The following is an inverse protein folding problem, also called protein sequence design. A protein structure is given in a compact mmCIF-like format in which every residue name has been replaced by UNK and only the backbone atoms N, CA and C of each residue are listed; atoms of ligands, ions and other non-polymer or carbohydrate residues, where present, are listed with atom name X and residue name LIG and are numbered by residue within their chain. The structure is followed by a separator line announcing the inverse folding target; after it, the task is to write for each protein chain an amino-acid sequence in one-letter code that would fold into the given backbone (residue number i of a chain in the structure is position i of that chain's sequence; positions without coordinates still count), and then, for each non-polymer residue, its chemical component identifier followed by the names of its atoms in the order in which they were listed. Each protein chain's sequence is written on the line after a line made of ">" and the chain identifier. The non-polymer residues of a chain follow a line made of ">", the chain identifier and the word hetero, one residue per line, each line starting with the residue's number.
data_IF_887091452461
#
_entry.id   IF_887091452461
#
_cell.length_a   1.000
_cell.length_b   1.000
_cell.length_c   1.000
_cell.angle_alpha   90.00
_cell.angle_beta   90.00
_cell.angle_gamma   90.00
#
_symmetry.space_group_name_H-M   'P 1'
#
loop_
_entity.id
_entity.type
_entity.pdbx_description
1 polymer ?
#
# COMPACT_ATOMS: atom_id res chain seq x y z
N UNK A 1 -31.91 8.74 6.99
CA UNK A 1 -30.58 8.25 6.39
C UNK A 1 -29.37 8.32 6.22
N UNK A 2 -28.43 8.55 7.20
CA UNK A 2 -27.27 8.91 7.35
C UNK A 2 -26.02 8.43 5.88
N UNK A 3 -25.98 8.61 5.03
CA UNK A 3 -25.04 8.19 3.65
C UNK A 3 -23.47 9.44 4.32
N UNK A 4 -23.29 10.11 4.79
CA UNK A 4 -22.40 10.77 5.15
C UNK A 4 -20.99 10.33 5.99
N UNK A 5 -21.34 9.84 6.86
CA UNK A 5 -20.01 9.27 7.55
C UNK A 5 -19.19 8.32 6.79
N UNK A 6 -20.02 7.53 5.98
CA UNK A 6 -18.86 6.99 4.64
C UNK A 6 -18.25 7.50 3.92
N UNK A 7 -18.36 8.47 3.60
CA UNK A 7 -18.26 9.43 2.41
C UNK A 7 -17.01 10.14 2.85
N UNK A 8 -17.08 10.22 4.58
CA UNK A 8 -15.76 10.78 5.16
C UNK A 8 -14.96 10.33 5.67
N UNK A 9 -14.81 8.76 5.64
CA UNK A 9 -13.71 7.86 5.41
C UNK A 9 -13.15 8.10 4.20
N UNK A 10 -12.51 9.47 4.08
CA UNK A 10 -11.86 10.15 3.16
C UNK A 10 -10.81 9.50 2.85
N UNK A 11 -10.69 8.34 1.97
CA UNK A 11 -9.43 6.93 1.81
C UNK A 11 -8.23 8.01 2.22
N UNK A 12 -7.25 7.84 3.70
CA UNK A 12 -6.18 8.06 3.41
C UNK A 12 -5.23 7.11 2.61
N UNK A 13 -4.98 7.48 1.36
CA UNK A 13 -4.10 6.66 0.46
C UNK A 13 -3.80 5.32 0.86
N UNK A 14 -3.23 5.72 2.70
CA UNK A 14 -2.17 4.37 3.12
C UNK A 14 -3.58 3.87 4.55
N UNK A 15 -3.85 2.25 4.39
CA UNK A 15 -4.13 2.26 6.08
C UNK A 15 -3.85 2.81 7.31
N UNK A 16 -4.83 2.37 8.23
CA UNK A 16 -4.19 2.47 9.39
C UNK A 16 -3.14 1.95 9.98
N UNK A 17 -3.49 0.57 9.78
CA UNK A 17 -2.82 -0.90 10.42
C UNK A 17 -1.19 -0.75 9.61
N UNK A 18 -1.49 -0.58 8.22
CA UNK A 18 -0.32 -0.41 7.54
C UNK A 18 0.75 0.94 8.46
N UNK A 19 0.46 1.82 8.73
CA UNK A 19 1.49 2.68 9.46
C UNK A 19 1.52 2.88 10.55
N UNK A 20 0.74 1.94 11.87
CA UNK A 20 0.70 1.50 13.20
C UNK A 20 2.01 0.39 13.34
N UNK A 21 1.59 -0.33 12.12
CA UNK A 21 3.14 -1.63 12.35
C UNK A 21 4.23 -0.73 12.24
N UNK A 22 4.27 -0.14 11.59
CA UNK A 22 6.22 0.36 11.11
C UNK A 22 6.83 1.46 11.93
N UNK A 23 5.57 2.02 13.09
CA UNK A 23 6.25 2.87 14.60
C UNK A 23 6.84 4.30 13.19
N UNK A 24 6.15 4.01 11.95
CA UNK A 24 6.86 5.71 11.07
C UNK A 24 5.78 7.19 11.91
N UNK A 25 6.56 8.32 11.77
CA UNK A 25 6.14 9.70 11.30
C UNK A 25 5.16 9.50 10.13
N UNK A 26 4.19 10.21 10.07
CA UNK A 26 3.25 10.13 8.74
C UNK A 26 3.79 11.40 7.69
N UNK A 27 4.44 12.24 8.56
CA UNK A 27 5.20 13.15 7.68
C UNK A 27 6.79 12.56 7.03
N UNK A 28 7.16 11.29 7.27
CA UNK A 28 7.94 10.73 7.01
C UNK A 28 7.30 9.50 5.98
N UNK A 29 6.27 9.37 5.69
CA UNK A 29 5.52 8.29 4.86
C UNK A 29 5.39 9.16 3.91
N UNK A 30 4.45 10.19 3.87
CA UNK A 30 4.26 10.84 2.99
C UNK A 30 5.30 11.63 1.59
N UNK A 31 6.68 11.89 2.67
CA UNK A 31 7.98 12.44 1.97
C UNK A 31 8.64 11.03 1.21
N UNK A 32 8.71 9.92 1.38
CA UNK A 32 8.96 8.84 0.89
C UNK A 32 7.96 8.75 -0.36
N UNK A 33 6.95 8.82 -0.09
CA UNK A 33 6.10 8.38 -1.21
C UNK A 33 5.67 9.22 -1.98
N UNK A 34 6.16 10.49 -2.06
CA UNK A 34 5.99 11.81 -2.85
C UNK A 34 6.97 11.46 -3.96
N UNK A 35 6.10 11.10 -5.29
CA UNK A 35 6.96 10.97 -6.46
C UNK A 35 6.62 12.37 -7.44
N UNK A 36 7.27 13.69 -7.47
CA UNK A 36 7.63 14.66 -7.93
C UNK A 36 7.38 14.65 -9.65
N UNK A 37 6.48 14.74 -10.52
CA UNK A 37 6.82 14.91 -11.91
C UNK A 37 7.70 16.21 -12.31
N UNK A 38 7.58 16.90 -11.97
CA UNK A 38 7.79 18.55 -12.06
C UNK A 38 7.35 19.77 -10.88
N UNK A 39 8.70 20.21 -10.69
CA UNK A 39 8.75 21.59 -9.83
C UNK A 39 8.83 23.04 -10.74
N UNK A 40 8.29 23.99 -10.35
CA UNK A 40 8.46 25.31 -11.09
C UNK A 40 10.08 25.71 -10.90
N UNK A 41 10.83 25.92 -11.62
CA UNK A 41 12.19 26.19 -11.22
C UNK A 41 11.96 27.96 -10.09
N UNK A 42 12.77 27.60 -8.97
CA UNK A 42 13.09 28.92 -8.09
C UNK A 42 13.41 30.05 -9.01
N UNK A 43 13.46 30.92 -8.18
CA UNK A 43 14.13 32.31 -7.97
C UNK A 43 13.32 32.83 -9.62
N UNK A 44 12.61 32.76 -10.50
CA UNK A 44 12.03 33.43 -11.49
C UNK A 44 10.63 34.16 -11.10
N UNK A 45 10.61 35.41 -10.59
CA UNK A 45 9.10 35.74 -10.71
C UNK A 45 7.84 35.41 -11.44
N UNK A 46 7.89 35.27 -12.86
CA UNK A 46 7.48 34.78 -14.17
C UNK A 46 6.58 33.98 -13.61
N UNK A 47 6.99 32.87 -12.96
CA UNK A 47 6.07 31.17 -12.51
C UNK A 47 5.98 31.20 -11.24
N UNK A 48 4.80 30.95 -11.03
CA UNK A 48 3.71 30.60 -9.95
C UNK A 48 4.50 29.43 -9.50
N UNK A 49 5.08 29.17 -7.76
CA UNK A 49 5.26 28.02 -7.54
C UNK A 49 3.87 26.97 -7.65
N UNK A 50 4.39 26.03 -8.54
CA UNK A 50 3.71 24.92 -8.84
C UNK A 50 4.48 23.46 -8.37
N UNK A 51 4.02 22.45 -8.38
CA UNK A 51 4.37 21.15 -7.95
C UNK A 51 3.45 20.01 -8.78
N UNK A 52 4.01 19.79 -9.44
CA UNK A 52 3.03 18.51 -10.45
C UNK A 52 3.81 17.13 -9.68
N UNK A 53 2.99 16.56 -9.04
CA UNK A 53 2.78 15.64 -8.00
C UNK A 53 2.42 14.08 -8.37
N UNK A 54 2.24 12.67 -8.59
CA UNK A 54 1.83 11.88 -8.71
C UNK A 54 1.09 11.95 -7.56
N UNK A 55 -0.34 11.53 -8.02
CA UNK A 55 -1.47 11.03 -6.60
C UNK A 55 -2.12 9.87 -6.66
N UNK A 56 -2.02 9.11 -8.01
CA UNK A 56 -2.77 7.74 -7.54
C UNK A 56 -1.71 6.84 -7.88
N UNK A 57 -1.37 6.14 -6.99
CA UNK A 57 -0.43 4.77 -6.68
C UNK A 57 -1.03 3.28 -6.46
N UNK A 58 0.29 2.35 -7.42
CA UNK A 58 0.09 0.65 -7.21
C UNK A 58 0.45 0.57 -5.82
N UNK A 59 -0.43 -0.22 -5.18
CA UNK A 59 -0.28 -0.72 -3.97
C UNK A 59 -0.06 -2.25 -4.33
N UNK A 60 1.79 -2.69 -4.37
CA UNK A 60 1.56 -3.95 -4.55
C UNK A 60 2.29 -4.65 -3.17
N UNK A 61 3.01 -5.50 -3.02
CA UNK A 61 3.61 -6.01 -1.87
C UNK A 61 4.85 -5.39 -0.96
N UNK A 62 5.78 -4.61 -1.58
CA UNK A 62 6.01 -3.30 -1.05
C UNK A 62 5.35 -2.18 -0.37
N UNK A 63 6.15 -1.54 0.60
CA UNK A 63 5.73 -1.12 1.81
C UNK A 63 5.63 0.23 1.17
N UNK A 64 5.18 1.43 1.08
CA UNK A 64 4.98 2.33 0.73
C UNK A 64 6.37 3.71 0.76
N UNK A 65 6.78 3.46 1.68
CA UNK A 65 7.93 3.88 2.29
C UNK A 65 9.56 3.16 1.70
N UNK A 66 9.07 2.46 0.84
CA UNK A 66 10.39 1.93 0.43
C UNK A 66 10.76 2.08 -0.97
N UNK A 67 12.41 1.45 -1.43
CA UNK A 67 12.70 2.25 -2.67
C UNK A 67 11.92 1.47 -3.77
N UNK A 68 11.57 -0.03 -3.65
CA UNK A 68 10.94 -1.19 -4.47
C UNK A 68 9.84 -0.61 -4.57
N UNK A 69 9.29 0.01 -3.74
CA UNK A 69 7.57 0.45 -3.86
C UNK A 69 7.80 1.53 -5.23
N UNK A 70 8.66 2.75 -4.73
CA UNK A 70 9.16 3.88 -5.73
C UNK A 70 9.28 3.65 -6.91
N UNK A 71 10.22 2.47 -7.25
CA UNK A 71 10.42 1.99 -8.81
C UNK A 71 9.05 1.29 -9.26
N UNK A 72 8.68 0.42 -8.69
CA UNK A 72 7.30 -0.11 -9.31
C UNK A 72 5.73 0.57 -9.52
N UNK A 73 6.29 2.19 -8.99
CA UNK A 73 5.56 2.93 -9.34
C UNK A 73 6.32 4.12 -10.25
N UNK A 74 7.30 3.42 -10.57
CA UNK A 74 7.85 5.16 -11.51
C UNK A 74 6.78 4.71 -13.00
N UNK A 75 6.08 3.93 -13.28
CA UNK A 75 5.25 3.36 -14.20
C UNK A 75 3.71 3.70 -13.92
N UNK A 76 3.21 3.62 -14.91
CA UNK A 76 1.38 4.46 -14.34
C UNK A 76 1.22 3.29 -14.77
N UNK A 77 0.36 2.46 -14.09
CA UNK A 77 -0.21 0.87 -13.65
C UNK A 77 -1.77 1.66 -13.69
N UNK A 78 -2.80 1.01 -14.59
CA UNK A 78 -4.30 1.07 -14.13
C UNK A 78 -4.62 0.82 -12.38
N UNK A 79 -5.79 1.34 -12.52
CA UNK A 79 -6.02 1.33 -10.85
C UNK A 79 -6.52 0.56 -10.46
N UNK A 80 -6.52 -0.11 -9.24
CA UNK A 80 -7.11 -1.27 -8.85
C UNK A 80 -7.84 -1.10 -8.17
N UNK A 81 -9.59 -1.53 -8.70
CA UNK A 81 -10.96 -1.23 -7.35
C UNK A 81 -10.76 -2.55 -6.93
N UNK A 82 -11.11 -2.19 -5.28
CA UNK A 82 -11.00 -2.99 -4.52
C UNK A 82 -12.57 -2.54 -3.73
N UNK A 83 -13.02 -3.28 -3.01
CA UNK A 83 -14.21 -3.69 -2.26
C UNK A 83 -13.87 -2.84 -1.37
N UNK A 84 -15.07 -1.85 -0.79
CA UNK A 84 -14.64 -1.12 0.38
C UNK A 84 -15.00 -1.92 1.42
N UNK A 85 -14.39 -2.38 2.68
CA UNK A 85 -14.37 -3.42 4.25
C UNK A 85 -14.97 -2.05 4.80
N UNK A 86 -16.14 -2.20 5.53
CA UNK A 86 -16.37 -1.60 6.53
C UNK A 86 -15.41 -1.86 7.80
N UNK A 87 -15.48 -3.09 8.37
CA UNK A 87 -14.81 -3.31 9.59
C UNK A 87 -13.15 -4.51 9.19
N UNK A 88 -12.27 -3.84 9.59
CA UNK A 88 -11.05 -4.71 9.07
C UNK A 88 -10.62 -5.90 10.76
N UNK A 89 -10.80 -7.61 10.35
CA UNK A 89 -10.54 -7.48 11.53
C UNK A 89 -9.66 -9.06 11.63
N UNK A 90 -8.34 -8.54 10.62
CA UNK A 90 -7.26 -9.05 10.69
C UNK A 90 -5.33 -8.74 10.64
N UNK A 91 -4.88 -8.98 12.16
CA UNK A 91 -4.43 -8.65 12.62
C UNK A 91 -2.95 -9.01 12.02
N UNK A 92 -1.66 -8.74 12.44
CA UNK A 92 -0.33 -9.24 12.24
C UNK A 92 -0.18 -10.14 13.64
N UNK A 93 0.26 -11.36 13.09
CA UNK A 93 0.21 -12.18 14.41
C UNK A 93 -1.26 -13.22 14.84
N UNK A 94 -2.40 -12.95 13.69
CA UNK A 94 -3.12 -13.62 14.09
C UNK A 94 -2.96 -14.73 13.47
N UNK A 95 -3.78 -16.21 14.10
CA UNK A 95 -3.42 -17.48 13.10
C UNK A 95 -5.00 -17.36 11.90
N UNK A 96 -4.58 -17.74 10.80
CA UNK A 96 -5.81 -17.68 10.10
C UNK A 96 -5.70 -18.97 8.92
N UNK A 97 -6.84 -19.63 8.55
CA UNK A 97 -6.97 -20.70 7.81
C UNK A 97 -7.43 -20.31 6.38
N UNK A 98 -6.66 -20.91 5.31
CA UNK A 98 -6.82 -20.70 4.22
C UNK A 98 -8.24 -21.58 3.62
N UNK A 99 -8.94 -20.78 2.41
CA UNK A 99 -9.86 -20.86 2.58
C UNK A 99 -9.83 -21.85 0.84
N UNK A 100 -9.02 -21.41 -0.04
CA UNK A 100 -8.89 -21.81 -1.31
C UNK A 100 -7.80 -21.53 -1.70
N UNK A 101 -7.31 -22.34 -3.13
CA UNK A 101 -5.59 -22.31 -3.26
C UNK A 101 -5.19 -23.74 -2.85
N UNK A 102 -3.83 -23.45 -3.62
CA UNK A 102 -2.88 -24.62 -3.24
C UNK A 102 -2.80 -25.00 -1.79
N UNK A 103 -2.45 -24.24 -0.87
CA UNK A 103 -2.68 -24.46 0.60
C UNK A 103 -3.87 -24.27 1.27
N UNK A 104 -5.15 -24.68 0.84
CA UNK A 104 -6.19 -24.72 1.39
C UNK A 104 -6.54 -25.87 2.83
N UNK A 105 -7.33 -25.48 3.85
CA UNK A 105 -6.74 -26.36 4.70
C UNK A 105 -5.78 -26.14 5.54
N UNK A 106 -4.75 -25.54 5.43
CA UNK A 106 -3.61 -25.41 6.29
C UNK A 106 -4.40 -23.95 7.07
N UNK A 107 -3.30 -23.61 8.23
CA UNK A 107 -3.59 -22.64 9.17
C UNK A 107 -2.01 -21.93 9.00
N UNK A 108 -2.09 -21.09 9.46
CA UNK A 108 -0.89 -19.83 9.40
C UNK A 108 -0.84 -18.96 9.79
N UNK A 109 0.22 -17.75 10.02
CA UNK A 109 0.29 -16.73 10.81
C UNK A 109 0.59 -15.55 9.54
N UNK A 110 -0.29 -14.07 10.03
CA UNK A 110 -0.26 -13.23 9.26
C UNK A 110 0.83 -12.21 10.02
N UNK A 111 1.64 -12.27 8.62
CA UNK A 111 3.12 -11.51 8.35
C UNK A 111 3.13 -10.05 8.18
N UNK A 112 2.06 -9.61 7.02
CA UNK A 112 1.64 -8.25 6.62
C UNK A 112 0.20 -8.24 6.30
N UNK A 113 -0.02 -6.89 6.51
CA UNK A 113 -1.67 -6.49 6.31
C UNK A 113 -1.26 -5.48 5.28
N UNK A 114 -1.86 -5.41 4.23
CA UNK A 114 -2.04 -4.39 2.92
C UNK A 114 -3.48 -3.90 3.41
N UNK A 115 -4.01 -2.94 3.44
CA UNK A 115 -5.52 -2.73 3.88
C UNK A 115 -6.03 -1.51 2.71
N UNK A 116 -4.83 -1.83 1.99
CA UNK A 116 -5.36 -0.39 0.67
C UNK A 116 -5.30 -1.92 -0.49
N UNK A 117 -5.45 -2.88 -0.15
CA UNK A 117 -6.14 -3.66 -1.16
C UNK A 117 -6.93 -5.15 -0.73
N UNK A 118 -7.05 -5.21 0.28
CA UNK A 118 -7.36 -5.99 1.47
C UNK A 118 -6.41 -7.39 1.05
N UNK A 119 -5.16 -6.93 1.58
CA UNK A 119 -4.33 -8.26 1.30
C UNK A 119 -3.69 -8.65 2.72
N UNK A 120 -3.66 -9.64 2.51
CA UNK A 120 -2.57 -10.20 3.77
C UNK A 120 -1.79 -11.33 3.13
N UNK A 121 -0.32 -11.17 3.89
CA UNK A 121 0.19 -12.13 3.53
C UNK A 121 0.89 -12.92 5.28
N UNK A 122 0.44 -14.41 4.83
CA UNK A 122 0.73 -15.25 5.65
C UNK A 122 1.90 -16.09 5.12
N UNK A 123 2.09 -15.92 6.54
CA UNK A 123 4.06 -17.14 6.79
C UNK A 123 4.09 -18.32 6.14
N UNK A 124 4.75 -18.55 4.84
CA UNK A 124 5.23 -19.87 4.04
C UNK A 124 4.14 -20.39 3.01
N UNK A 125 3.20 -19.70 3.04
CA UNK A 125 1.69 -20.60 2.21
C UNK A 125 1.26 -19.64 1.20
N UNK A 126 1.07 -20.26 0.58
CA UNK A 126 0.99 -19.95 -1.56
C UNK A 126 2.22 -19.06 -2.07
N UNK A 127 3.12 -19.65 -1.85
CA UNK A 127 4.19 -19.27 -1.88
C UNK A 127 5.00 -20.38 -3.07
N UNK A 128 5.60 -19.50 -4.35
CA UNK A 128 6.01 -20.09 -5.45
C UNK A 128 7.81 -19.98 -5.34
N UNK A 129 8.35 -20.98 -5.38
CA UNK A 129 9.81 -20.87 -5.37
C UNK A 129 10.38 -20.36 -6.70
N UNK A 130 11.40 -19.79 -6.63
CA UNK A 130 11.82 -19.15 -8.05
C UNK A 130 13.39 -19.43 -7.86
N UNK A 131 14.05 -20.35 -8.67
CA UNK A 131 15.32 -21.14 -8.78
C UNK A 131 16.39 -19.27 -8.87
N UNK A 132 16.99 -19.01 -8.08
CA UNK A 132 18.03 -18.44 -8.06
C UNK A 132 19.23 -18.72 -8.96
N UNK A 133 19.52 -18.31 -10.22
CA UNK A 133 20.33 -18.32 -10.73
C UNK A 133 22.03 -17.83 -10.55
N UNK A 134 22.86 -18.20 -9.86
CA UNK A 134 23.96 -17.68 -9.05
C UNK A 134 24.61 -17.39 -10.62
N UNK A 135 24.87 -16.55 -10.41
CA UNK A 135 25.53 -15.54 -12.00
C UNK A 135 26.98 -15.07 -11.53
#
# INVERSE_FOLDING_TARGET
>A
MRFTQALFLRFKDIGELTKIYANLPDSFIKRSMEMVEYKTPRGFPQYLPRTLKKKEYYFGKHRPWTSEFKVENQERKRKVYVEPTRDWSYFRGDVVEILSGKDKGKQGTIVQVIQERNWVIVEGLNCKLFKKEIG
#
